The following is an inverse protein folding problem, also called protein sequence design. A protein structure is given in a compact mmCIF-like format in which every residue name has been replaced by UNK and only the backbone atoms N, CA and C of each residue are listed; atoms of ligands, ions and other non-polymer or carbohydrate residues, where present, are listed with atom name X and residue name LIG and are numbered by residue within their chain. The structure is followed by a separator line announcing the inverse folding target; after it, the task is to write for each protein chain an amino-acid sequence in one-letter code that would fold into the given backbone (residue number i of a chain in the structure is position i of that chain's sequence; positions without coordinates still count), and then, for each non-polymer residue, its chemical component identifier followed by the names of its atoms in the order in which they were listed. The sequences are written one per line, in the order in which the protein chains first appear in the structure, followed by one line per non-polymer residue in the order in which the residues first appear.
data_IF_421836599848
#
_entry.id   IF_421836599848
#
_cell.length_a   1.000
_cell.length_b   1.000
_cell.length_c   1.000
_cell.angle_alpha   90.00
_cell.angle_beta   90.00
_cell.angle_gamma   90.00
#
_symmetry.space_group_name_H-M   'P 1'
#
loop_
_entity.id
_entity.type
_entity.pdbx_description
1 polymer ?
#
# COMPACT_ATOMS: atom_id res chain seq x y z
N UNK A 1 16.38 -13.95 25.68
CA UNK A 1 16.59 -12.88 24.57
C UNK A 1 15.56 -12.32 24.67
N UNK A 2 15.48 -10.94 25.14
CA UNK A 2 14.65 -10.09 25.15
C UNK A 2 13.93 -9.56 23.86
N UNK A 3 12.92 -9.35 23.40
CA UNK A 3 12.42 -8.86 22.31
C UNK A 3 12.97 -8.07 21.50
N UNK A 4 13.94 -6.76 22.40
CA UNK A 4 14.40 -5.76 21.95
C UNK A 4 15.86 -6.15 21.32
N UNK A 5 16.64 -7.33 21.75
CA UNK A 5 17.62 -7.52 21.37
C UNK A 5 17.67 -8.66 20.15
N UNK A 6 16.36 -9.50 19.90
CA UNK A 6 15.97 -10.16 18.82
C UNK A 6 15.62 -9.31 17.93
N UNK A 7 14.89 -8.51 17.79
CA UNK A 7 14.71 -6.98 17.14
C UNK A 7 16.25 -6.84 16.42
N UNK A 8 16.93 -6.29 16.83
CA UNK A 8 18.24 -5.64 16.86
C UNK A 8 18.81 -7.19 15.88
N UNK A 9 18.91 -7.64 16.58
CA UNK A 9 19.72 -9.12 15.96
C UNK A 9 19.57 -9.47 14.11
N UNK A 10 17.84 -9.43 14.10
CA UNK A 10 17.09 -9.58 13.02
C UNK A 10 16.99 -7.96 11.97
N UNK A 11 17.56 -7.04 12.31
CA UNK A 11 17.30 -5.80 11.67
C UNK A 11 18.96 -5.90 11.25
N UNK A 12 19.66 -6.37 12.18
CA UNK A 12 21.28 -6.25 11.23
C UNK A 12 21.51 -7.23 10.38
N UNK A 13 20.41 -8.10 9.80
CA UNK A 13 20.95 -8.98 8.86
C UNK A 13 21.30 -8.68 7.61
N UNK A 14 21.89 -9.35 7.06
CA UNK A 14 22.07 -8.91 5.37
C UNK A 14 20.99 -8.50 4.12
N UNK A 15 19.60 -9.27 4.86
CA UNK A 15 18.55 -9.64 4.20
C UNK A 15 18.03 -8.15 4.50
N UNK A 16 17.91 -7.82 5.47
CA UNK A 16 17.63 -6.15 5.58
C UNK A 16 17.89 -4.98 5.29
N UNK A 17 19.23 -5.06 4.43
CA UNK A 17 19.90 -3.75 2.92
C UNK A 17 19.32 -4.37 2.06
N UNK A 18 19.46 -5.42 1.53
CA UNK A 18 19.00 -5.72 0.25
C UNK A 18 17.46 -5.83 0.00
N UNK A 19 16.55 -6.19 0.77
CA UNK A 19 15.30 -6.12 -0.01
C UNK A 19 14.20 -5.10 0.36
N UNK A 20 14.73 -4.37 1.20
CA UNK A 20 14.02 -3.05 0.83
C UNK A 20 13.94 -2.48 -0.86
N UNK A 21 15.02 -2.28 -1.10
CA UNK A 21 15.59 -1.97 -2.74
C UNK A 21 14.82 -2.58 -3.95
N UNK A 22 14.87 -4.20 -3.31
CA UNK A 22 14.23 -4.98 -3.96
C UNK A 22 13.01 -5.00 -4.04
N UNK A 23 12.27 -4.56 -3.17
CA UNK A 23 10.51 -4.19 -3.36
C UNK A 23 10.44 -2.70 -4.17
N UNK A 24 11.41 -1.90 -3.58
CA UNK A 24 10.93 -0.43 -3.92
C UNK A 24 10.76 -0.79 -5.78
N UNK A 25 11.99 -1.10 -6.12
CA UNK A 25 12.02 -1.87 -7.73
C UNK A 25 10.58 -2.71 -8.53
N UNK A 26 10.49 -3.90 -7.59
CA UNK A 26 9.26 -3.96 -7.84
C UNK A 26 7.91 -3.53 -7.61
N UNK A 27 7.83 -2.74 -6.86
CA UNK A 27 6.68 -1.77 -6.60
C UNK A 27 6.30 -0.97 -7.56
N UNK A 28 7.62 0.07 -8.07
CA UNK A 28 6.99 0.83 -9.06
C UNK A 28 6.93 0.36 -10.26
N UNK A 29 7.52 -0.79 -10.55
CA UNK A 29 7.36 -1.66 -12.14
C UNK A 29 5.59 -2.24 -11.78
N UNK A 30 5.09 -2.60 -10.16
CA UNK A 30 3.66 -2.50 -10.45
C UNK A 30 3.03 -1.25 -10.24
N UNK A 31 3.22 -0.37 -10.32
CA UNK A 31 2.25 1.20 -10.13
C UNK A 31 1.48 1.31 -11.27
N UNK A 32 2.52 1.16 -12.54
CA UNK A 32 2.36 1.77 -13.73
C UNK A 32 1.02 1.02 -14.35
N UNK A 33 1.10 -0.96 -14.06
CA UNK A 33 0.07 -1.29 -14.49
C UNK A 33 -1.24 -1.24 -13.48
N UNK A 34 -1.07 -1.36 -12.38
CA UNK A 34 -1.76 -0.85 -11.32
C UNK A 34 -2.74 0.36 -11.64
N UNK A 35 -2.09 1.71 -11.92
CA UNK A 35 -2.66 2.97 -11.94
C UNK A 35 -3.53 2.83 -13.53
N UNK A 36 -3.27 2.23 -14.21
CA UNK A 36 -3.53 1.67 -15.72
C UNK A 36 -5.17 1.16 -15.93
N UNK A 37 -4.71 -0.27 -14.89
CA UNK A 37 -6.39 -0.96 -14.03
C UNK A 37 -7.27 -0.24 -13.27
N UNK A 38 -6.71 0.67 -12.16
CA UNK A 38 -7.46 1.87 -11.59
C UNK A 38 -8.53 2.73 -12.76
N UNK A 39 -7.42 3.34 -13.71
CA UNK A 39 -8.11 4.13 -15.03
C UNK A 39 -9.31 3.54 -15.48
N UNK A 40 -8.94 2.52 -15.77
CA UNK A 40 -9.86 1.56 -16.76
C UNK A 40 -10.69 1.52 -16.13
N UNK A 41 -11.05 0.89 -14.86
CA UNK A 41 -11.77 0.85 -14.05
C UNK A 41 -12.72 1.63 -14.03
N UNK A 42 -12.26 3.05 -13.74
CA UNK A 42 -13.21 4.45 -13.42
C UNK A 42 -13.40 4.82 -14.92
N UNK A 43 -12.61 4.66 -15.71
CA UNK A 43 -13.70 5.17 -17.69
C UNK A 43 -14.72 3.72 -17.23
N UNK A 44 -14.67 2.70 -17.33
CA UNK A 44 -15.84 1.73 -17.51
C UNK A 44 -16.86 2.19 -16.59
N UNK A 45 -17.11 2.92 -15.61
CA UNK A 45 -18.05 3.15 -14.54
C UNK A 45 -18.57 4.65 -14.55
N UNK A 46 -17.74 5.15 -15.55
CA UNK A 46 -17.92 6.81 -15.71
C UNK A 46 -17.92 7.46 -14.52
N UNK A 47 -16.98 7.05 -13.71
CA UNK A 47 -16.64 7.50 -12.68
C UNK A 47 -15.94 9.24 -11.97
N UNK A 48 -16.11 9.93 -11.72
CA UNK A 48 -15.57 11.88 -11.69
C UNK A 48 -14.37 11.30 -11.15
N UNK A 49 -13.82 11.61 -12.73
CA UNK A 49 -11.82 11.98 -12.66
C UNK A 49 -11.23 13.01 -11.65
N UNK A 50 -12.06 13.75 -11.55
CA UNK A 50 -11.30 15.39 -10.44
C UNK A 50 -11.02 14.54 -9.32
N UNK A 51 -11.62 13.62 -8.63
CA UNK A 51 -12.32 13.17 -6.95
C UNK A 51 -10.80 12.29 -7.19
N UNK A 52 -9.87 11.74 -8.34
CA UNK A 52 -9.27 10.75 -8.28
C UNK A 52 -7.55 11.38 -8.13
N UNK A 53 -7.44 12.39 -8.93
CA UNK A 53 -6.36 13.57 -8.80
C UNK A 53 -6.04 13.99 -7.23
N UNK A 54 -7.79 14.24 -6.37
CA UNK A 54 -7.23 14.99 -5.36
C UNK A 54 -6.70 13.78 -4.15
N UNK A 55 -7.47 12.41 -4.65
CA UNK A 55 -6.93 10.97 -3.57
C UNK A 55 -5.54 10.78 -4.40
N UNK A 56 -5.23 10.70 -5.29
CA UNK A 56 -3.49 10.15 -5.32
C UNK A 56 -2.80 11.21 -4.86
N UNK A 57 -3.16 12.96 -4.81
CA UNK A 57 -2.27 13.86 -3.84
C UNK A 57 -2.43 13.55 -2.67
N UNK A 58 -3.38 12.80 -1.78
CA UNK A 58 -3.50 12.25 -0.47
C UNK A 58 -2.91 11.76 0.20
N UNK A 59 -2.17 10.22 -0.86
CA UNK A 59 -1.55 9.60 -0.61
C UNK A 59 -0.36 9.08 -1.08
N UNK A 60 0.02 9.94 -2.04
CA UNK A 60 1.74 9.97 -2.88
C UNK A 60 2.52 11.56 -2.54
N UNK A 61 3.43 11.30 -2.27
CA UNK A 61 4.59 12.32 -2.15
C UNK A 61 4.08 13.79 -3.45
N UNK A 62 4.44 14.83 -3.17
CA UNK A 62 4.10 15.94 -3.52
C UNK A 62 5.31 15.81 -4.89
N UNK A 63 5.02 16.38 -6.06
CA UNK A 63 5.88 16.24 -7.12
C UNK A 63 5.61 15.31 -8.13
N UNK A 64 5.14 13.94 -7.30
CA UNK A 64 4.55 12.52 -8.52
C UNK A 64 3.39 12.66 -9.03
N UNK A 65 2.48 13.77 -8.29
CA UNK A 65 1.07 13.81 -8.89
C UNK A 65 0.68 13.58 -10.52
N UNK A 66 1.67 14.47 -10.84
CA UNK A 66 1.90 14.84 -12.62
C UNK A 66 2.07 13.67 -13.64
N UNK A 67 3.20 12.99 -12.65
CA UNK A 67 3.18 11.60 -13.33
C UNK A 67 2.42 10.45 -12.94
N UNK A 68 1.36 10.49 -11.81
CA UNK A 68 0.28 10.01 -11.60
C UNK A 68 -0.89 9.93 -12.61
N UNK A 69 -1.77 11.69 -13.08
CA UNK A 69 -2.46 12.05 -13.63
C UNK A 69 -1.72 11.66 -15.42
N UNK A 70 -0.30 11.79 -15.89
CA UNK A 70 -0.16 11.70 -17.45
C UNK A 70 -0.14 10.15 -17.24
N UNK A 71 -0.31 8.95 -16.55
CA UNK A 71 -0.73 7.71 -16.67
C UNK A 71 -1.78 6.97 -16.24
N UNK A 72 -2.85 8.01 -15.68
CA UNK A 72 -4.14 8.06 -15.60
C UNK A 72 -5.01 8.71 -16.60
N UNK A 73 -4.64 9.54 -17.32
CA UNK A 73 -5.02 10.71 -18.40
C UNK A 73 -5.62 9.60 -19.76
N UNK A 74 -5.28 8.81 -20.35
CA UNK A 74 -6.24 8.04 -21.54
C UNK A 74 -5.66 6.65 -21.44
N UNK A 75 -6.66 6.19 -21.13
CA UNK A 75 -6.36 4.54 -21.47
C UNK A 75 -7.59 4.35 -22.76
N UNK A 76 -7.43 5.11 -23.98
CA UNK A 76 -8.37 4.37 -25.10
C UNK A 76 -8.66 3.20 -24.84
N UNK A 77 -9.96 2.51 -24.60
CA UNK A 77 -10.46 1.50 -24.47
C UNK A 77 -10.72 0.52 -25.62
N UNK A 78 -10.50 1.11 -26.72
CA UNK A 78 -10.29 0.83 -28.17
C UNK A 78 -10.05 -0.54 -28.49
N UNK A 79 -8.93 -1.11 -27.67
CA UNK A 79 -8.44 -2.25 -27.73
C UNK A 79 -9.06 -3.61 -27.02
N UNK A 80 -8.95 -4.67 -26.95
CA UNK A 80 -9.40 -5.83 -26.74
C UNK A 80 -9.54 -5.75 -25.40
N UNK A 81 -10.32 -4.84 -24.41
CA UNK A 81 -10.29 -5.22 -22.81
C UNK A 81 -9.90 -5.88 -22.36
N UNK A 82 -10.50 -7.31 -22.09
CA UNK A 82 -9.69 -8.52 -21.36
C UNK A 82 -8.47 -8.46 -21.64
N UNK A 83 -7.74 -8.48 -22.80
CA UNK A 83 -6.44 -8.54 -23.09
C UNK A 83 -5.46 -7.36 -21.99
N UNK A 84 -6.08 -6.16 -22.35
CA UNK A 84 -5.58 -5.11 -21.26
C UNK A 84 -5.54 -5.74 -19.76
N UNK A 85 -6.72 -5.79 -19.39
CA UNK A 85 -6.98 -5.83 -18.25
C UNK A 85 -6.10 -7.45 -17.98
N UNK A 86 -6.27 -8.31 -18.55
CA UNK A 86 -5.79 -9.79 -18.14
C UNK A 86 -3.88 -9.17 -17.74
N UNK A 87 -3.48 -8.40 -19.05
CA UNK A 87 -1.98 -8.54 -19.25
C UNK A 87 -1.53 -7.38 -17.85
N UNK A 88 -2.36 -6.42 -17.80
CA UNK A 88 -1.92 -5.23 -16.28
C UNK A 88 -2.17 -6.36 -14.91
N UNK A 89 -2.92 -6.82 -14.85
CA UNK A 89 -3.40 -7.75 -13.38
C UNK A 89 -1.70 -8.55 -13.24
N UNK A 90 -1.34 -9.33 -14.53
CA UNK A 90 -0.03 -9.91 -14.66
C UNK A 90 0.96 -9.36 -14.30
N UNK A 91 0.84 -8.06 -14.70
CA UNK A 91 2.20 -7.08 -14.65
C UNK A 91 1.91 -6.70 -13.17
N UNK A 92 0.86 -6.24 -12.83
CA UNK A 92 0.68 -5.91 -11.07
C UNK A 92 0.87 -6.98 -10.71
N UNK A 93 1.08 -8.24 -10.58
CA UNK A 93 1.34 -9.06 -9.75
C UNK A 93 3.25 -9.16 -9.41
N UNK A 94 3.81 -8.32 -10.00
CA UNK A 94 5.23 -8.67 -9.42
C UNK A 94 5.62 -8.11 -8.32
N UNK A 95 4.83 -6.66 -7.80
CA UNK A 95 4.86 -6.35 -6.44
C UNK A 95 4.79 -7.69 -5.19
N UNK A 96 3.23 -7.85 -5.32
CA UNK A 96 3.20 -8.85 -4.45
C UNK A 96 3.74 -10.40 -4.09
N UNK A 97 4.24 -10.76 -5.36
CA UNK A 97 5.16 -11.94 -5.98
C UNK A 97 6.65 -11.56 -5.05
N UNK A 98 7.65 -9.94 -5.12
CA UNK A 98 8.06 -9.45 -4.50
C UNK A 98 7.83 -9.48 -2.53
N UNK A 99 6.54 -9.17 -2.68
CA UNK A 99 6.47 -9.47 -0.90
C UNK A 99 6.12 -10.80 -0.67
N UNK A 100 6.28 -11.76 -1.24
CA UNK A 100 5.80 -13.11 -0.85
C UNK A 100 7.65 -13.67 -0.56
N UNK A 101 8.32 -12.88 -1.12
CA UNK A 101 9.72 -14.02 -1.68
C UNK A 101 10.47 -13.40 -0.56
N UNK A 102 9.82 -11.75 -0.04
CA UNK A 102 10.49 -10.93 0.95
C UNK A 102 10.50 -11.73 2.12
N UNK A 103 9.13 -11.94 2.42
CA UNK A 103 8.18 -12.62 3.41
C UNK A 103 8.93 -14.00 3.81
N UNK A 104 8.90 -14.84 2.92
CA UNK A 104 9.78 -16.33 3.00
C UNK A 104 10.89 -16.16 3.82
N UNK A 105 12.11 -14.80 2.90
CA UNK A 105 13.05 -14.65 3.38
C UNK A 105 13.18 -14.28 5.32
N UNK A 106 12.38 -13.70 5.20
CA UNK A 106 12.53 -12.70 6.56
C UNK A 106 11.86 -14.38 7.63
N UNK A 107 11.02 -15.33 7.26
CA UNK A 107 10.42 -15.70 7.94
C UNK A 107 10.62 -17.53 8.11
N UNK A 108 11.96 -17.41 7.19
CA UNK A 108 13.05 -18.30 6.98
C UNK A 108 12.01 -19.70 6.95
N UNK A 109 11.34 -19.42 5.88
CA UNK A 109 10.20 -20.80 5.26
C UNK A 109 10.63 -20.41 3.68
N UNK A 110 11.13 -22.15 3.59
CA UNK A 110 11.07 -22.60 1.88
C UNK A 110 10.32 -22.47 1.13
N UNK A 111 10.57 -22.09 0.05
CA UNK A 111 9.51 -21.76 -1.14
C UNK A 111 8.99 -22.38 -1.62
N UNK A 112 7.78 -22.80 -1.74
CA UNK A 112 6.64 -23.28 -2.27
C UNK A 112 7.09 -23.94 -3.72
N UNK A 113 8.06 -23.29 -4.54
CA UNK A 113 8.20 -23.47 -6.02
C UNK A 113 7.67 -21.52 -6.58
N UNK A 114 7.96 -21.92 -8.17
CA UNK A 114 7.64 -20.34 -8.99
C UNK A 114 6.04 -20.77 -9.33
N UNK A 115 5.74 -21.64 -9.84
CA UNK A 115 3.83 -21.14 -10.05
C UNK A 115 3.12 -21.24 -8.78
N UNK A 116 3.58 -22.13 -8.05
CA UNK A 116 2.75 -21.51 -6.75
C UNK A 116 2.38 -20.61 -6.40
N UNK A 117 3.99 -19.84 -6.57
CA UNK A 117 4.22 -18.67 -5.54
C UNK A 117 3.42 -17.35 -6.59
N UNK A 118 4.06 -17.32 -7.90
CA UNK A 118 2.64 -16.99 -8.94
C UNK A 118 1.20 -16.35 -9.09
N UNK A 119 1.05 -17.93 -8.86
CA UNK A 119 -0.43 -18.04 -8.73
C UNK A 119 -0.75 -17.57 -6.78
N UNK A 120 -0.29 -17.91 -6.58
CA UNK A 120 -0.49 -16.91 -4.94
C UNK A 120 -0.32 -15.64 -5.34
N UNK A 121 0.46 -14.56 -6.01
CA UNK A 121 1.16 -13.18 -5.72
C UNK A 121 -0.15 -12.46 -6.96
N UNK A 122 -0.77 -13.52 -7.98
CA UNK A 122 -2.10 -13.24 -8.59
C UNK A 122 -3.14 -13.11 -7.57
N UNK A 123 -3.64 -13.92 -6.62
CA UNK A 123 -4.67 -13.61 -6.06
C UNK A 123 -4.21 -12.48 -5.03
N UNK A 124 -3.09 -12.18 -4.67
CA UNK A 124 -2.70 -10.85 -3.70
C UNK A 124 -2.77 -9.75 -4.22
N UNK A 125 -2.42 -9.99 -5.92
CA UNK A 125 -2.63 -8.79 -6.69
C UNK A 125 -4.52 -8.29 -6.58
N UNK A 126 -5.28 -9.35 -6.48
CA UNK A 126 -6.92 -9.07 -6.46
C UNK A 126 -7.13 -8.46 -5.55
N UNK A 127 -6.47 -9.25 -4.47
CA UNK A 127 -7.06 -8.89 -2.99
C UNK A 127 -6.74 -7.14 -2.84
N UNK A 128 -5.33 -6.80 -3.01
CA UNK A 128 -4.83 -5.65 -3.30
C UNK A 128 -5.91 -4.78 -4.41
N UNK A 129 -5.98 -4.89 -5.40
CA UNK A 129 -7.02 -4.14 -6.40
C UNK A 129 -8.31 -3.66 -5.55
N UNK A 130 -8.81 -4.73 -4.87
CA UNK A 130 -10.34 -4.80 -4.17
C UNK A 130 -10.37 -4.04 -3.39
N UNK A 131 -8.96 -4.01 -2.21
CA UNK A 131 -9.08 -3.02 -1.19
C UNK A 131 -8.74 -1.41 -1.34
N UNK A 132 -7.64 -1.19 -2.57
CA UNK A 132 -7.37 0.20 -2.97
C UNK A 132 -8.72 0.73 -3.74
N UNK A 133 -9.62 -0.22 -4.04
CA UNK A 133 -10.70 0.29 -4.96
C UNK A 133 -11.96 1.17 -3.87
N UNK A 134 -11.92 -0.25 -2.75
CA UNK A 134 -12.07 0.84 -1.08
C UNK A 134 -12.08 1.58 -0.54
N UNK A 135 -10.71 1.87 -0.76
CA UNK A 135 -10.03 2.75 -0.30
C UNK A 135 -10.47 4.26 -0.63
N UNK A 136 -10.46 3.77 -2.46
CA UNK A 136 -10.83 5.22 -3.05
C UNK A 136 -12.20 5.46 -2.94
N UNK A 137 -13.02 4.61 -3.36
CA UNK A 137 -14.44 5.13 -2.60
C UNK A 137 -14.83 5.65 -1.35
N UNK A 138 -14.00 5.56 -0.44
CA UNK A 138 -14.27 7.07 0.52
C UNK A 138 -14.00 8.24 0.48
N UNK A 139 -13.14 8.83 -0.31
CA UNK A 139 -13.37 10.02 -0.89
C UNK A 139 -14.38 10.56 -1.89
N UNK A 140 -14.26 9.24 -3.11
CA UNK A 140 -15.38 9.57 -3.88
C UNK A 140 -16.38 9.29 -3.75
N UNK A 141 -17.37 9.01 -2.78
CA UNK A 141 -18.86 8.49 -2.77
C UNK A 141 -19.17 9.57 -1.18
N UNK A 142 -18.15 9.51 -0.09
CA UNK A 142 -18.56 9.82 0.95
C UNK A 142 -18.91 11.70 0.47
N UNK A 143 -18.30 12.11 -0.14
CA UNK A 143 -18.90 13.90 -0.49
C UNK A 143 -20.53 13.85 -0.65
N UNK A 144 -20.78 12.73 -2.10
CA UNK A 144 -22.04 12.77 -2.51
C UNK A 144 -23.05 12.02 -2.13
N UNK A 145 -22.50 11.15 -0.76
CA UNK A 145 -23.41 10.64 0.16
C UNK A 145 -24.15 11.13 0.89
N UNK A 146 -23.21 11.89 1.70
CA UNK A 146 -23.69 13.23 2.62
C UNK A 146 -24.16 14.38 1.68
N UNK A 147 -24.05 14.79 0.88
CA UNK A 147 -24.93 15.58 -0.09
C UNK A 147 -26.30 15.40 -0.12
N UNK A 148 -26.39 13.97 -0.56
CA UNK A 148 -27.68 13.08 -0.55
C UNK A 148 -28.36 13.17 0.33
N UNK A 149 -27.82 12.93 1.61
CA UNK A 149 -28.86 12.82 3.16
C UNK A 149 -28.64 13.91 3.26
N UNK A 150 -28.20 15.19 3.06
CA UNK A 150 -28.43 16.74 3.33
C UNK A 150 -29.25 17.25 2.71
N UNK A 151 -29.63 16.86 1.05
CA UNK A 151 -30.75 17.14 0.57
C UNK A 151 -32.42 17.23 0.95
N UNK A 152 -31.99 15.67 1.77
CA UNK A 152 -33.44 15.03 1.98
C UNK A 152 -33.80 16.00 3.60
N UNK A 153 -32.77 16.54 4.42
CA UNK A 153 -32.89 17.36 5.55
C UNK A 153 -32.63 18.37 5.20
N UNK A 154 -34.34 19.45 5.26
CA UNK A 154 -34.06 20.89 4.86
C UNK A 154 -33.17 22.02 6.22
N UNK A 155 -32.81 21.08 6.99
CA UNK A 155 -32.61 21.60 8.42
C UNK A 155 -31.37 22.09 8.37
N UNK A 156 -30.86 23.56 8.02
CA UNK A 156 -29.41 23.73 8.16
C UNK A 156 -28.21 22.99 9.37
N UNK A 157 -28.78 22.54 10.43
CA UNK A 157 -27.86 22.17 11.40
C UNK A 157 -27.41 20.98 11.35
N UNK A 158 -28.44 19.97 10.57
CA UNK A 158 -28.27 18.39 10.12
C UNK A 158 -27.27 18.42 9.32
N UNK A 159 -26.62 19.00 8.19
CA UNK A 159 -26.09 19.56 7.22
C UNK A 159 -24.78 19.82 7.75
N UNK A 160 -25.01 20.55 8.38
CA UNK A 160 -23.43 20.76 8.79
C UNK A 160 -23.06 20.20 9.85
N UNK A 161 -23.88 19.67 10.77
CA UNK A 161 -23.11 18.55 11.41
C UNK A 161 -22.38 17.47 10.56
N UNK A 162 -23.35 16.84 9.48
CA UNK A 162 -23.33 15.51 8.74
C UNK A 162 -21.72 15.77 7.89
N UNK A 163 -21.16 17.38 7.30
CA UNK A 163 -20.33 17.56 6.29
C UNK A 163 -19.30 18.11 7.82
N UNK A 164 -19.23 18.02 8.89
CA UNK A 164 -18.77 17.90 10.04
C UNK A 164 -18.28 16.51 10.18
N UNK A 165 -19.33 15.72 10.14
CA UNK A 165 -18.51 14.27 10.55
C UNK A 165 -18.13 14.00 9.84
N UNK A 166 -18.17 13.97 8.47
CA UNK A 166 -18.00 13.41 7.39
C UNK A 166 -15.77 14.10 7.13
N UNK A 167 -15.81 15.25 7.32
CA UNK A 167 -14.36 16.03 6.42
C UNK A 167 -13.60 15.28 8.43
N UNK A 168 -14.04 14.75 9.89
CA UNK A 168 -13.47 14.44 10.47
C UNK A 168 -13.20 12.99 10.41
N UNK A 169 -14.21 12.28 10.07
CA UNK A 169 -14.11 10.79 9.85
C UNK A 169 -13.32 10.40 8.59
N UNK A 170 -13.22 10.80 7.81
CA UNK A 170 -12.20 10.45 6.39
C UNK A 170 -10.89 9.96 6.33
N UNK A 171 -10.36 10.65 7.42
CA UNK A 171 -9.08 10.45 7.56
C UNK A 171 -8.92 9.10 8.52
N UNK A 172 -9.29 9.34 9.82
CA UNK A 172 -9.39 7.70 10.11
C UNK A 172 -9.92 6.64 9.66
N UNK A 173 -10.96 6.67 9.36
CA UNK A 173 -11.43 5.65 8.39
C UNK A 173 -10.49 5.34 7.21
N UNK A 174 -9.49 6.06 6.53
CA UNK A 174 -8.73 5.45 5.65
C UNK A 174 -7.67 4.82 6.50
N UNK A 175 -7.39 5.65 7.22
CA UNK A 175 -5.68 4.97 8.56
C UNK A 175 -6.13 3.26 8.50
N UNK A 176 -7.81 3.02 9.15
CA UNK A 176 -8.17 1.79 9.26
C UNK A 176 -7.84 0.76 8.05
N UNK A 177 -8.65 1.36 6.78
CA UNK A 177 -8.73 0.66 5.48
C UNK A 177 -7.00 0.62 5.13
N UNK A 178 -6.12 1.25 5.64
CA UNK A 178 -4.24 1.17 4.93
C UNK A 178 -3.89 0.31 6.20
N UNK A 179 -4.06 0.40 7.49
CA UNK A 179 -3.90 -1.03 8.53
C UNK A 179 -4.66 -2.54 8.06
N UNK A 180 -5.68 -2.61 7.71
CA UNK A 180 -6.64 -3.70 7.14
C UNK A 180 -5.61 -4.63 5.62
N UNK A 181 -5.54 -3.57 5.16
CA UNK A 181 -4.70 -3.93 3.63
C UNK A 181 -3.25 -4.36 4.09
N UNK A 182 -2.81 -3.66 4.64
CA UNK A 182 -0.77 -3.79 5.69
C UNK A 182 -1.05 -5.53 5.68
N UNK A 183 -2.21 -5.26 6.96
CA UNK A 183 -2.43 -6.55 7.84
C UNK A 183 -2.70 -7.98 6.77
N UNK A 184 -2.97 -7.87 6.20
CA UNK A 184 -4.28 -9.11 4.93
C UNK A 184 -2.71 -9.05 4.37
N UNK A 185 -1.87 -8.34 4.22
CA UNK A 185 -0.50 -8.84 3.06
C UNK A 185 0.25 -9.51 4.02
N UNK A 186 0.54 -9.11 4.92
CA UNK A 186 0.95 -9.47 6.13
C UNK A 186 0.42 -10.86 6.07
N UNK A 187 -0.61 -11.32 6.53
CA UNK A 187 -0.85 -13.11 6.35
C UNK A 187 -1.00 -13.92 5.56
N UNK A 188 -1.00 -12.98 4.42
CA UNK A 188 -1.39 -13.92 3.34
C UNK A 188 0.22 -14.12 2.40
N UNK A 189 1.36 -13.05 2.73
CA UNK A 189 2.51 -13.37 1.91
C UNK A 189 3.40 -14.31 1.88
N UNK A 190 3.47 -14.65 3.56
CA UNK A 190 4.75 -15.85 3.79
C UNK A 190 3.64 -17.27 3.54
N UNK A 191 4.14 -18.23 2.84
CA UNK A 191 3.94 -19.74 2.32
C UNK A 191 3.77 -20.13 3.54
N UNK A 192 3.63 -19.87 5.08
CA UNK A 192 3.70 -20.90 6.17
C UNK A 192 2.77 -19.61 7.00
N UNK A 193 1.33 -20.69 7.71
CA UNK A 193 0.28 -20.11 7.85
C UNK A 193 0.70 -19.24 9.61
N UNK A 194 0.56 -17.71 9.60
CA UNK A 194 0.79 -17.05 10.50
C UNK A 194 -0.50 -16.86 11.02
N UNK A 195 -0.33 -16.89 12.69
CA UNK A 195 -1.54 -16.54 13.60
C UNK A 195 -1.91 -14.27 13.24
N UNK A 196 -2.96 -14.31 13.35
CA UNK A 196 -3.73 -13.09 13.05
C UNK A 196 -3.04 -12.39 14.34
N UNK A 197 -2.65 -12.32 15.27
CA UNK A 197 -1.95 -11.89 16.49
C UNK A 197 -0.86 -11.47 16.27
N UNK A 198 0.06 -12.29 15.60
CA UNK A 198 1.02 -12.01 15.36
C UNK A 198 1.55 -10.64 14.62
N UNK A 199 0.79 -10.73 13.51
CA UNK A 199 1.12 -10.01 12.64
C UNK A 199 0.41 -8.37 12.96
N UNK A 200 -0.55 -8.53 13.60
CA UNK A 200 -0.96 -6.83 14.33
C UNK A 200 -0.06 -5.94 14.61
N UNK A 201 1.22 -6.38 15.30
CA UNK A 201 1.71 -5.20 15.96
C UNK A 201 2.89 -4.29 14.23
N UNK A 202 2.81 -5.38 13.66
CA UNK A 202 4.17 -4.85 12.77
C UNK A 202 2.76 -4.21 11.56
N UNK A 203 1.79 -4.66 11.49
CA UNK A 203 0.72 -4.17 10.35
C UNK A 203 0.64 -2.79 11.69
N UNK A 204 0.72 -2.61 12.24
CA UNK A 204 0.08 -1.29 12.80
C UNK A 204 1.23 -0.50 12.81
N UNK A 205 2.74 -0.93 13.16
CA UNK A 205 3.74 -0.29 13.28
C UNK A 205 3.99 0.54 11.78
N UNK A 206 4.02 -0.65 10.39
CA UNK A 206 4.05 -0.07 8.87
C UNK A 206 2.94 0.89 8.61
N UNK A 207 1.73 0.67 9.06
CA UNK A 207 0.46 1.59 9.06
C UNK A 207 1.20 3.25 9.38
N UNK A 208 1.01 3.46 10.83
CA UNK A 208 1.59 4.35 11.67
C UNK A 208 3.03 5.24 10.77
N UNK A 209 4.11 4.02 10.56
CA UNK A 209 5.22 4.65 9.98
C UNK A 209 5.06 4.95 8.14
N UNK A 210 4.46 4.77 7.51
CA UNK A 210 3.81 4.90 6.48
C UNK A 210 3.37 6.15 6.47
N UNK A 211 2.27 6.63 7.00
CA UNK A 211 1.47 8.10 7.21
C UNK A 211 2.78 9.12 7.48
N UNK A 212 3.95 8.74 8.92
CA UNK A 212 4.41 9.49 8.88
C UNK A 212 5.67 9.86 7.94
N UNK A 213 5.92 8.52 7.74
CA UNK A 213 7.06 8.75 6.61
C UNK A 213 6.62 9.82 5.07
N UNK A 214 5.32 10.02 5.02
CA UNK A 214 5.14 10.12 3.45
C UNK A 214 4.91 11.90 3.80
N UNK A 215 4.21 12.36 4.89
CA UNK A 215 4.27 13.30 5.50
C UNK A 215 5.67 14.17 6.08
N UNK A 216 7.19 13.37 6.19
CA UNK A 216 7.60 14.43 6.40
C UNK A 216 8.29 14.19 5.17
N UNK A 217 8.88 13.44 4.24
CA UNK A 217 8.99 13.27 2.77
C UNK A 217 7.96 14.37 2.08
N UNK A 218 7.07 14.30 2.04
CA UNK A 218 6.35 15.66 1.41
C UNK A 218 7.33 16.97 1.64
N UNK A 219 6.97 16.84 2.67
CA UNK A 219 7.24 18.21 3.25
C UNK A 219 8.92 18.18 3.37
N UNK A 220 9.66 17.73 3.32
CA UNK A 220 11.02 17.58 3.16
C UNK A 220 11.11 18.02 1.28
N UNK A 221 10.30 17.27 0.06
CA UNK A 221 10.41 17.56 -1.34
C UNK A 221 9.96 19.13 -1.60
N UNK A 222 9.44 19.19 -0.75
CA UNK A 222 8.71 20.91 -0.89
C UNK A 222 9.57 21.78 -0.48
N UNK A 223 10.06 21.86 0.35
CA UNK A 223 10.79 23.09 1.18
C UNK A 223 12.75 22.58 1.25
N UNK A 224 13.08 21.58 1.04
CA UNK A 224 14.44 21.82 0.90
C UNK A 224 15.03 20.75 -0.30
N UNK A 225 14.16 20.50 -1.45
CA UNK A 225 14.49 20.02 -2.60
C UNK A 225 14.65 21.15 -3.70
N UNK A 226 15.70 20.85 -4.45
CA UNK A 226 16.25 21.49 -5.31
C UNK A 226 16.16 20.35 -6.54
N UNK A 227 15.27 19.51 -6.49
CA UNK A 227 15.11 18.04 -7.68
C UNK A 227 15.00 18.53 -8.91
N UNK A 228 13.95 19.28 -9.41
CA UNK A 228 13.60 19.79 -10.51
C UNK A 228 15.08 21.12 -11.34
N UNK A 229 15.98 21.53 -10.66
CA UNK A 229 16.86 22.33 -10.83
C UNK A 229 17.87 21.41 -11.71
N UNK A 230 17.83 20.53 -10.74
CA UNK A 230 19.36 18.78 -11.04
C UNK A 230 19.38 17.96 -11.62
N UNK A 231 18.47 17.63 -11.66
CA UNK A 231 17.30 16.06 -12.38
C UNK A 231 16.26 16.65 -13.87
N UNK A 232 15.88 18.04 -13.53
CA UNK A 232 15.04 18.10 -14.41
C UNK A 232 13.11 17.85 -15.00
N UNK A 233 13.43 16.92 -15.75
CA UNK A 233 12.31 16.01 -15.91
C UNK A 233 12.33 14.72 -15.28
N UNK A 234 13.47 14.29 -14.62
CA UNK A 234 13.50 12.76 -14.35
C UNK A 234 13.52 13.04 -12.67
N UNK A 235 12.78 14.00 -12.19
CA UNK A 235 13.15 14.57 -11.15
C UNK A 235 11.81 13.89 -9.89
N UNK A 236 10.79 13.55 -10.82
CA UNK A 236 9.53 13.08 -10.17
C UNK A 236 9.67 12.14 -10.19
N UNK A 237 10.56 10.72 -10.82
CA UNK A 237 10.76 9.72 -10.65
C UNK A 237 11.56 9.14 -9.59
N UNK A 238 13.11 9.87 -9.33
CA UNK A 238 13.50 9.95 -8.39
C UNK A 238 12.82 10.38 -7.23
N UNK A 239 11.89 10.96 -6.98
CA UNK A 239 11.32 11.50 -5.99
C UNK A 239 10.33 10.30 -5.64
N UNK A 240 9.70 9.87 -6.58
CA UNK A 240 8.92 8.26 -6.36
C UNK A 240 9.33 7.04 -6.15
N UNK A 241 10.84 6.83 -6.37
CA UNK A 241 11.62 5.97 -6.05
C UNK A 241 12.07 5.95 -4.66
N UNK A 242 12.52 6.92 -4.33
CA UNK A 242 12.91 7.30 -2.88
C UNK A 242 11.90 7.33 -1.79
N UNK A 243 10.83 7.73 -2.31
CA UNK A 243 9.28 7.39 -1.71
C UNK A 243 9.38 5.55 -1.56
N UNK A 244 9.18 5.54 -2.40
CA UNK A 244 9.03 3.64 -2.27
C UNK A 244 9.85 2.98 -1.95
N UNK A 245 11.05 3.62 -1.67
CA UNK A 245 12.54 2.77 -0.89
C UNK A 245 12.29 2.80 0.75
N UNK A 246 11.91 4.17 0.86
CA UNK A 246 11.42 4.48 2.51
C UNK A 246 10.20 3.41 3.08
N UNK A 247 8.81 3.73 2.21
CA UNK A 247 7.86 2.59 2.55
C UNK A 247 8.05 0.90 2.40
N UNK A 248 9.64 0.75 1.14
CA UNK A 248 9.77 -1.11 1.37
C UNK A 248 10.22 -1.26 2.47
N UNK A 249 11.27 -0.68 2.82
CA UNK A 249 12.00 -0.66 3.99
C UNK A 249 11.51 -0.81 6.03
N UNK A 250 10.30 0.47 5.29
CA UNK A 250 9.61 0.34 6.90
C UNK A 250 8.36 -1.28 6.69
N UNK A 251 8.26 -1.30 5.20
CA UNK A 251 7.08 -2.81 5.61
C UNK A 251 8.08 -3.91 5.55
N UNK A 252 9.69 -3.74 5.49
CA UNK A 252 10.26 -4.92 5.82
C UNK A 252 10.76 -5.29 7.29
N UNK A 253 10.73 -4.01 8.00
CA UNK A 253 10.47 -3.93 9.19
C UNK A 253 9.23 -4.12 10.21
N UNK A 254 8.26 -3.93 9.92
CA UNK A 254 6.87 -4.40 10.27
C UNK A 254 7.66 -6.04 9.92
N UNK A 255 7.88 -6.62 9.31
CA UNK A 255 7.63 -8.02 8.29
C UNK A 255 8.82 -8.72 9.61
N UNK A 256 9.80 -7.61 10.21
CA UNK A 256 10.51 -8.32 11.06
C UNK A 256 10.62 -8.01 12.26
N UNK A 257 9.14 -7.35 12.88
CA UNK A 257 8.61 -7.26 13.94
C UNK A 257 7.77 -8.55 14.31
N UNK A 258 6.82 -8.63 13.04
CA UNK A 258 5.89 -10.04 13.39
C UNK A 258 6.94 -11.14 13.45
N UNK A 259 7.79 -11.46 12.54
CA UNK A 259 8.57 -12.61 12.94
C UNK A 259 9.10 -12.93 14.05
N UNK A 260 9.51 -11.95 14.48
CA UNK A 260 10.07 -12.29 16.13
C UNK A 260 8.65 -11.96 16.69
N UNK A 261 7.97 -11.75 16.89
CA UNK A 261 6.85 -12.12 17.89
C UNK A 261 6.28 -13.42 17.96
N UNK A 262 6.19 -13.84 16.42
CA UNK A 262 5.56 -15.49 15.64
C UNK A 262 6.82 -16.04 16.83
N UNK A 263 8.19 -16.38 16.77
CA UNK A 263 9.23 -17.06 17.26
C UNK A 263 9.11 -17.25 18.79
N UNK A 264 8.83 -16.32 19.51
CA UNK A 264 8.12 -15.81 20.71
C UNK A 264 7.28 -16.80 21.34
N UNK A 265 6.33 -16.54 20.59
CA UNK A 265 4.61 -17.11 20.49
C UNK A 265 5.15 -18.62 20.73
N UNK A 266 5.86 -18.97 19.45
CA UNK A 266 5.94 -20.92 19.58
C UNK A 266 7.24 -21.33 20.23
N UNK A 267 8.00 -20.55 20.88
CA UNK A 267 8.95 -21.35 21.75
C UNK A 267 8.14 -21.18 23.19
N UNK A 268 7.17 -20.41 23.74
CA UNK A 268 6.47 -20.21 24.64
C UNK A 268 5.81 -21.92 25.17
N UNK A 269 4.83 -21.81 23.73
CA UNK A 269 4.03 -22.93 23.19
C UNK A 269 4.73 -24.79 23.34
N UNK A 270 5.96 -24.47 22.79
CA UNK A 270 7.12 -25.83 22.97
C UNK A 270 7.54 -26.05 24.25
N UNK A 271 7.56 -25.08 25.19
CA UNK A 271 8.11 -25.09 25.96
C UNK A 271 7.43 -25.13 27.43
N UNK A 272 6.08 -25.41 27.06
CA UNK A 272 4.58 -25.84 27.97
C UNK A 272 4.20 -26.85 27.13
N UNK A 273 4.75 -27.76 26.75
CA UNK A 273 4.33 -29.04 26.20
C UNK A 273 5.60 -30.11 26.45
N UNK A 274 6.82 -29.63 26.98
CA UNK A 274 7.97 -30.36 27.83
C UNK A 274 7.73 -29.84 29.14
#
# INVERSE_FOLDING_TARGET
MLLKERLIYNIKKPEMRVLPGQLSFFFLMTLIPLIALIGGLISLFDLPYHSISDVLNSYFPNGTAKLLEVISSKVDLNFNLIIFFASSIVLASNGPHSMIIASNKIYKVEDSGYFRRRAKALLLTLVIIILLLFLLCIPLFGDTIFKFIAYFDSTSRIKNFCLLLYKYLKYPLSFVFVYYLIKIIYILSPDKKIDRRNVTYGALFTSVSWVLVTQIYSWYVENFSNYTTFYGGISSILILMTWLYFISYIFVLGMALNETKYELSSNIEKGKNN
#
